data_IF_678640239328
#
_entry.id   IF_678640239328
#
_cell.length_a   1.000
_cell.length_b   1.000
_cell.length_c   1.000
_cell.angle_alpha   90.00
_cell.angle_beta   90.00
_cell.angle_gamma   90.00
#
_symmetry.space_group_name_H-M   'P 1'
#
loop_
_entity.id
_entity.type
_entity.pdbx_description
1 polymer ?
#
# COMPACT_ATOMS: atom_id res chain seq x y z
N UNK A 1 32.37 0.96 10.12
CA UNK A 1 31.32 0.82 9.48
C UNK A 1 30.69 -0.02 10.25
N UNK A 2 29.58 -0.37 10.82
CA UNK A 2 28.93 -1.70 10.88
C UNK A 2 27.98 -2.05 10.06
N UNK A 3 28.17 -3.45 9.55
CA UNK A 3 28.15 -4.27 8.56
C UNK A 3 26.27 -4.20 8.61
N UNK A 4 25.46 -3.71 9.79
CA UNK A 4 24.01 -3.84 9.90
C UNK A 4 23.23 -2.87 9.53
N UNK A 5 24.26 -1.37 9.51
CA UNK A 5 23.86 -0.33 8.69
C UNK A 5 23.36 -0.31 7.37
N UNK A 6 24.18 -0.87 6.69
CA UNK A 6 24.13 -1.42 5.34
C UNK A 6 22.81 -2.16 4.57
N UNK A 7 22.73 -3.52 5.13
CA UNK A 7 21.36 -3.86 4.94
C UNK A 7 19.98 -3.27 5.45
N UNK A 8 20.32 -2.63 6.79
CA UNK A 8 18.91 -1.71 7.06
C UNK A 8 18.89 -0.65 5.51
N UNK A 9 19.24 -0.10 5.65
CA UNK A 9 19.65 1.25 4.39
C UNK A 9 19.11 0.50 2.94
N UNK A 10 20.19 -0.64 2.70
CA UNK A 10 19.26 -1.56 1.78
C UNK A 10 17.76 -1.62 1.34
N UNK A 11 17.39 -2.45 2.72
CA UNK A 11 16.06 -2.63 3.01
C UNK A 11 14.93 -1.82 2.78
N UNK A 12 15.23 -0.33 3.35
CA UNK A 12 14.73 0.49 3.15
C UNK A 12 15.01 1.20 2.12
N UNK A 13 15.52 1.47 1.00
CA UNK A 13 15.84 2.48 -0.26
C UNK A 13 15.18 1.73 -1.21
N UNK A 14 15.75 0.20 -1.22
CA UNK A 14 15.70 -0.92 -1.93
C UNK A 14 13.65 -1.42 -2.22
N UNK A 15 13.18 -1.42 -1.39
CA UNK A 15 11.18 -1.69 -0.95
C UNK A 15 10.46 -1.41 -1.53
N UNK A 16 9.93 -2.09 -2.34
CA UNK A 16 8.79 -1.56 -3.45
C UNK A 16 7.42 -2.41 -3.87
N UNK A 17 6.57 -0.98 -4.18
CA UNK A 17 5.37 -2.00 -4.32
C UNK A 17 5.38 -2.78 -5.49
N UNK A 18 5.36 -4.14 -4.66
CA UNK A 18 5.35 -5.64 -5.67
C UNK A 18 4.11 -5.96 -6.67
N UNK A 19 4.14 -6.14 -7.54
CA UNK A 19 2.70 -6.49 -8.44
C UNK A 19 3.38 -7.75 -9.45
N UNK A 20 3.91 -7.50 -10.50
CA UNK A 20 4.19 -8.41 -11.88
C UNK A 20 5.25 -9.66 -11.12
N UNK A 21 5.90 -9.10 -10.09
CA UNK A 21 6.76 -9.66 -9.34
C UNK A 21 6.51 -10.26 -8.47
N UNK A 22 5.42 -10.79 -8.19
CA UNK A 22 4.87 -11.68 -7.16
C UNK A 22 4.82 -13.40 -7.91
N UNK A 23 5.55 -13.79 -7.17
CA UNK A 23 5.19 -15.11 -7.09
C UNK A 23 4.24 -16.01 -6.17
N UNK A 24 3.36 -16.13 -6.88
CA UNK A 24 2.00 -16.65 -6.80
C UNK A 24 1.92 -18.40 -6.39
N UNK A 25 2.92 -19.04 -6.83
CA UNK A 25 3.07 -20.43 -6.83
C UNK A 25 3.43 -20.99 -5.82
N UNK A 26 4.98 -20.09 -4.93
CA UNK A 26 5.51 -20.09 -3.90
C UNK A 26 4.84 -20.41 -2.79
N UNK A 27 5.26 -21.62 -2.17
CA UNK A 27 4.42 -21.51 -0.46
C UNK A 27 5.07 -20.61 0.18
N UNK A 28 4.34 -19.70 1.49
CA UNK A 28 4.95 -18.82 2.62
C UNK A 28 4.94 -19.39 3.55
N UNK A 29 6.13 -19.98 4.25
CA UNK A 29 5.51 -20.72 5.65
C UNK A 29 5.02 -19.35 6.70
N UNK A 30 3.58 -19.64 7.41
CA UNK A 30 3.03 -18.77 8.43
C UNK A 30 4.16 -18.42 9.34
N UNK A 31 4.96 -18.92 10.22
CA UNK A 31 6.18 -18.38 10.97
C UNK A 31 7.03 -17.22 10.33
N UNK A 32 7.30 -17.26 9.11
CA UNK A 32 7.65 -16.50 9.10
C UNK A 32 6.89 -14.65 8.46
N UNK A 33 5.13 -15.25 8.26
CA UNK A 33 4.49 -13.95 8.42
C UNK A 33 4.21 -13.16 9.78
N UNK A 34 4.30 -14.49 10.94
CA UNK A 34 3.92 -13.97 12.08
C UNK A 34 5.35 -13.02 12.72
N UNK A 35 6.24 -14.01 12.35
CA UNK A 35 8.15 -12.80 12.72
C UNK A 35 8.21 -11.56 11.84
N UNK A 36 7.51 -11.24 10.53
CA UNK A 36 7.42 -9.76 10.28
C UNK A 36 5.85 -9.09 10.99
N UNK A 37 4.87 -9.69 11.55
CA UNK A 37 4.19 -9.47 12.49
C UNK A 37 4.47 -9.00 13.70
N UNK A 38 5.37 -9.58 14.04
CA UNK A 38 5.99 -9.55 15.37
C UNK A 38 7.30 -7.61 15.42
N UNK A 39 7.78 -7.39 14.56
CA UNK A 39 8.38 -6.69 13.90
C UNK A 39 7.28 -5.20 13.45
N UNK A 40 6.34 -5.34 12.83
CA UNK A 40 5.18 -4.63 12.67
C UNK A 40 4.51 -3.89 14.04
N UNK A 41 4.42 -4.86 14.95
CA UNK A 41 3.97 -3.80 15.89
C UNK A 41 4.77 -3.56 16.86
N UNK A 42 5.80 -3.62 16.46
CA UNK A 42 6.91 -2.21 17.56
C UNK A 42 6.39 -0.82 16.68
N UNK A 43 5.87 -0.51 15.48
CA UNK A 43 5.31 0.58 15.38
C UNK A 43 4.75 1.86 16.23
N UNK A 44 5.15 2.94 16.57
CA UNK A 44 4.37 3.72 17.69
C UNK A 44 2.55 3.95 17.16
N UNK A 45 2.30 3.91 18.15
CA UNK A 45 0.81 4.11 17.73
C UNK A 45 0.37 5.99 18.89
N UNK A 46 -0.55 6.43 17.90
CA UNK A 46 -1.28 8.07 18.66
C UNK A 46 -1.82 7.13 20.28
N UNK A 47 -1.80 7.79 21.45
CA UNK A 47 -2.21 7.45 22.65
C UNK A 47 -2.12 6.40 23.04
N UNK A 48 -1.19 5.56 22.15
CA UNK A 48 -0.85 3.93 22.88
C UNK A 48 -2.04 3.25 22.68
N UNK A 49 -3.09 3.40 21.23
CA UNK A 49 -4.36 2.30 21.31
C UNK A 49 -4.12 1.15 20.81
N UNK A 50 -3.21 0.81 20.10
CA UNK A 50 -2.85 -0.47 19.31
C UNK A 50 -3.86 -0.90 18.96
N UNK A 51 -5.07 -0.07 18.12
CA UNK A 51 -6.41 -0.65 17.77
C UNK A 51 -6.29 -1.22 16.02
N UNK A 52 -5.31 -1.57 15.82
CA UNK A 52 -5.27 -2.41 14.25
C UNK A 52 -5.90 -3.58 14.60
N UNK A 53 -5.92 -4.09 13.56
CA UNK A 53 -6.55 -5.44 13.45
C UNK A 53 -6.16 -5.89 11.75
N UNK A 54 -5.59 -7.07 12.13
CA UNK A 54 -4.84 -7.69 10.74
C UNK A 54 -5.61 -9.02 10.31
N UNK A 55 -6.19 -9.05 9.32
CA UNK A 55 -7.09 -9.98 8.78
C UNK A 55 -6.43 -11.15 7.67
N UNK A 56 -5.30 -11.97 7.64
CA UNK A 56 -4.98 -12.79 6.90
C UNK A 56 -6.12 -13.83 5.99
N UNK A 57 -6.46 -13.36 5.05
CA UNK A 57 -7.24 -14.15 4.04
C UNK A 57 -6.58 -15.24 3.41
N UNK A 58 -6.83 -17.13 3.42
CA UNK A 58 -6.24 -17.91 2.88
C UNK A 58 -7.15 -18.73 2.16
N UNK A 59 -8.67 -18.52 2.48
CA UNK A 59 -9.05 -19.43 2.09
C UNK A 59 -9.86 -18.70 0.41
N UNK A 60 -9.42 -20.37 -0.22
CA UNK A 60 -10.13 -19.83 -1.79
C UNK A 60 -11.05 -19.22 -2.12
N UNK A 61 -12.47 -19.31 -1.86
CA UNK A 61 -13.43 -18.81 -1.91
C UNK A 61 -13.44 -17.52 -1.64
N UNK A 62 -13.26 -16.81 -0.16
CA UNK A 62 -12.98 -15.74 0.34
C UNK A 62 -12.57 -14.55 -0.84
N UNK A 63 -11.08 -15.39 -0.74
CA UNK A 63 -9.96 -14.49 -1.75
C UNK A 63 -10.76 -13.76 -3.67
N UNK A 64 -11.50 -15.29 -3.90
CA UNK A 64 -12.03 -15.18 -5.11
C UNK A 64 -13.44 -13.90 -5.36
N UNK A 65 -14.07 -13.98 -3.84
CA UNK A 65 -14.98 -12.69 -3.83
C UNK A 65 -14.41 -11.50 -3.87
N UNK A 66 -13.20 -11.50 -3.00
CA UNK A 66 -12.48 -9.93 -2.57
C UNK A 66 -11.74 -9.68 -3.55
N UNK A 67 -11.14 -10.41 -4.43
CA UNK A 67 -10.34 -10.51 -5.99
C UNK A 67 -11.55 -9.73 -7.32
N UNK A 68 -12.67 -10.72 -7.10
CA UNK A 68 -13.70 -9.61 -7.94
C UNK A 68 -14.26 -8.30 -7.65
N UNK A 69 -14.22 -8.37 -6.30
CA UNK A 69 -15.04 -6.72 -5.90
C UNK A 69 -13.39 -6.20 -6.37
N UNK A 70 -12.16 -6.21 -6.01
CA UNK A 70 -11.48 -5.28 -6.31
C UNK A 70 -11.18 -4.92 -7.91
N UNK A 71 -11.20 -6.16 -8.65
CA UNK A 71 -11.57 -5.88 -10.14
C UNK A 71 -12.32 -5.17 -10.60
N UNK A 72 -13.45 -5.44 -10.30
CA UNK A 72 -14.68 -4.23 -10.36
C UNK A 72 -14.23 -3.04 -10.20
N UNK A 73 -13.72 -2.67 -8.86
CA UNK A 73 -13.38 -1.39 -8.75
C UNK A 73 -12.17 -0.67 -9.59
N UNK A 74 -11.24 -1.70 -9.79
CA UNK A 74 -10.12 -1.29 -10.68
C UNK A 74 -10.87 -0.94 -11.99
N UNK A 75 -11.31 -1.88 -12.78
CA UNK A 75 -12.43 -1.31 -13.92
C UNK A 75 -12.64 -0.11 -14.20
N UNK A 76 -13.94 -0.03 -12.71
CA UNK A 76 -14.86 1.11 -12.36
C UNK A 76 -14.24 2.55 -12.45
N UNK A 77 -13.12 2.44 -11.45
CA UNK A 77 -12.40 4.01 -10.72
C UNK A 77 -11.22 4.21 -11.22
N UNK A 78 -10.54 3.23 -12.28
CA UNK A 78 -9.20 3.49 -12.77
C UNK A 78 -9.45 3.61 -14.52
N UNK A 79 -9.55 1.81 -14.95
CA UNK A 79 -9.35 1.73 -16.30
C UNK A 79 -10.64 2.93 -16.84
N UNK A 80 -11.59 2.42 -16.95
CA UNK A 80 -13.06 3.37 -17.97
C UNK A 80 -12.57 4.52 -17.67
N UNK A 81 -12.44 5.62 -16.49
CA UNK A 81 -11.99 6.88 -16.74
C UNK A 81 -10.87 7.12 -17.56
N UNK A 82 -9.82 6.67 -17.24
CA UNK A 82 -8.61 6.43 -18.26
C UNK A 82 -9.20 6.50 -19.66
N UNK A 83 -10.03 5.66 -20.13
CA UNK A 83 -10.39 4.92 -21.83
C UNK A 83 -11.29 6.69 -21.83
N UNK A 84 -12.03 7.38 -21.06
CA UNK A 84 -13.03 8.53 -21.03
C UNK A 84 -12.58 9.67 -21.47
N UNK A 85 -13.10 10.61 -21.89
CA UNK A 85 -12.61 12.08 -22.51
C UNK A 85 -13.44 12.64 -21.36
N UNK A 86 -14.19 12.37 -20.57
CA UNK A 86 -14.84 13.39 -19.81
C UNK A 86 -14.50 13.73 -18.60
N UNK A 87 -14.86 14.36 -17.39
CA UNK A 87 -14.53 15.04 -16.19
C UNK A 87 -13.95 14.08 -15.30
N UNK A 88 -14.20 12.84 -15.23
CA UNK A 88 -14.10 11.07 -14.43
C UNK A 88 -12.55 11.46 -15.03
N UNK A 89 -12.50 11.56 -16.61
CA UNK A 89 -10.82 11.33 -16.82
C UNK A 89 -9.99 12.39 -16.15
N UNK A 90 -10.39 13.86 -16.22
CA UNK A 90 -9.39 14.92 -15.46
C UNK A 90 -9.57 14.35 -14.24
N UNK A 91 -10.65 14.02 -13.60
CA UNK A 91 -10.51 13.76 -12.03
C UNK A 91 -9.03 12.50 -11.31
N UNK A 92 -9.36 11.75 -12.61
CA UNK A 92 -7.94 10.70 -12.63
C UNK A 92 -7.03 11.17 -13.06
N UNK A 93 -7.03 11.89 -13.87
CA UNK A 93 -5.09 12.69 -14.06
C UNK A 93 -4.82 13.40 -12.95
N UNK A 94 -5.41 14.28 -12.45
CA UNK A 94 -5.44 15.20 -11.11
C UNK A 94 -5.14 13.65 -10.28
N UNK A 95 -5.13 13.00 -9.79
CA UNK A 95 -4.73 11.95 -8.77
C UNK A 95 -3.12 11.54 -9.15
N UNK A 96 -3.00 11.31 -10.81
CA UNK A 96 -1.78 10.77 -11.58
C UNK A 96 -0.80 11.33 -11.11
N UNK A 97 0.63 11.22 -10.32
CA UNK A 97 1.63 12.56 -10.71
C UNK A 97 2.22 12.50 -11.83
N UNK A 98 1.83 11.78 -12.81
CA UNK A 98 3.00 11.95 -13.82
C UNK A 98 2.09 11.95 -15.17
N UNK A 99 1.29 13.23 -15.07
CA UNK A 99 0.39 13.75 -15.99
C UNK A 99 0.92 15.15 -16.59
N UNK A 100 1.11 15.01 -17.65
CA UNK A 100 1.47 16.42 -19.02
C UNK A 100 0.21 16.36 -19.64
N UNK A 101 0.12 17.84 -20.27
CA UNK A 101 -0.66 18.09 -21.81
C UNK A 101 -0.33 16.95 -23.16
N UNK A 102 0.94 16.22 -22.43
CA UNK A 102 1.27 15.30 -23.38
C UNK A 102 0.70 14.03 -23.59
N UNK A 103 0.19 13.64 -22.36
CA UNK A 103 -0.42 12.53 -22.08
C UNK A 103 0.80 11.90 -20.57
N UNK A 104 0.14 10.99 -20.38
CA UNK A 104 0.66 10.01 -19.11
C UNK A 104 2.41 9.73 -19.39
N UNK A 105 3.21 10.22 -18.33
CA UNK A 105 4.44 9.61 -18.72
C UNK A 105 4.89 8.29 -18.73
N UNK A 106 6.10 7.40 -18.81
CA UNK A 106 6.28 6.08 -18.88
C UNK A 106 6.29 5.55 -17.19
N UNK A 107 6.52 6.25 -16.77
CA UNK A 107 6.64 5.85 -15.37
C UNK A 107 5.41 5.51 -14.61
N UNK A 108 3.94 6.33 -14.82
CA UNK A 108 2.96 6.12 -14.73
C UNK A 108 2.00 4.89 -15.67
N UNK A 109 2.67 4.84 -17.03
CA UNK A 109 2.05 3.68 -17.58
C UNK A 109 2.29 2.79 -16.80
N UNK A 110 4.23 2.12 -16.47
CA UNK A 110 4.11 1.30 -16.08
C UNK A 110 3.32 1.05 -14.73
N UNK A 111 3.30 1.82 -13.86
CA UNK A 111 2.52 1.85 -13.08
C UNK A 111 1.17 1.14 -12.83
N UNK A 112 0.39 1.50 -13.84
CA UNK A 112 -1.04 1.29 -14.39
C UNK A 112 -1.30 0.03 -14.92
N UNK A 113 -0.01 -0.22 -15.67
CA UNK A 113 -0.02 -1.63 -16.11
C UNK A 113 0.12 -2.78 -15.32
N UNK A 114 1.10 -2.40 -13.96
CA UNK A 114 1.14 -3.36 -13.06
C UNK A 114 -0.40 -3.21 -11.72
N UNK A 115 -0.60 -2.01 -11.78
CA UNK A 115 -1.86 -2.14 -11.49
C UNK A 115 -3.06 -3.03 -12.06
N UNK A 116 -3.18 -2.70 -13.47
CA UNK A 116 -3.96 -3.93 -14.00
C UNK A 116 -3.74 -5.40 -13.69
N UNK A 117 -2.37 -5.68 -14.33
CA UNK A 117 -1.66 -7.04 -13.61
C UNK A 117 -2.11 -7.39 -12.09
N UNK A 118 -2.39 -6.43 -10.94
CA UNK A 118 -2.68 -7.42 -9.99
C UNK A 118 -4.19 -7.45 -9.89
N UNK A 119 -4.82 -6.22 -10.65
CA UNK A 119 -5.95 -6.46 -10.76
C UNK A 119 -6.75 -8.14 -11.30
N UNK A 120 -6.55 -8.40 -12.17
CA UNK A 120 -6.29 -10.12 -12.95
C UNK A 120 -6.02 -11.05 -11.53
N UNK A 121 -4.89 -10.49 -10.75
CA UNK A 121 -4.24 -11.86 -10.28
C UNK A 121 -3.92 -11.97 -8.57
N UNK A 122 -4.93 -10.69 -7.81
CA UNK A 122 -4.29 -10.89 -6.46
C UNK A 122 -4.96 -11.82 -5.67
N UNK A 123 -6.11 -12.69 -6.18
CA UNK A 123 -6.26 -13.61 -5.71
C UNK A 123 -5.89 -14.96 -5.65
N UNK A 124 -4.77 -14.91 -6.62
CA UNK A 124 -4.02 -15.79 -6.36
C UNK A 124 -2.65 -15.59 -5.21
N UNK A 125 -2.92 -14.74 -4.78
CA UNK A 125 -1.83 -14.60 -3.44
C UNK A 125 -2.06 -15.28 -2.52
N UNK A 126 -0.87 -16.14 -2.34
CA UNK A 126 -1.14 -16.95 -0.70
C UNK A 126 -2.17 -16.10 0.42
N UNK A 127 -1.29 -15.16 0.65
CA UNK A 127 -2.22 -14.53 1.57
C UNK A 127 -2.25 -13.12 1.09
N UNK A 128 -3.69 -12.94 1.15
CA UNK A 128 -4.46 -11.38 0.75
C UNK A 128 -4.91 -10.95 2.94
N UNK A 129 -3.83 -10.16 3.21
CA UNK A 129 -3.97 -9.22 4.18
C UNK A 129 -5.18 -7.90 4.34
N UNK A 130 -5.98 -8.11 4.69
CA UNK A 130 -6.72 -6.25 4.92
C UNK A 130 -6.23 -6.00 6.40
N UNK A 131 -5.96 -4.97 6.28
CA UNK A 131 -5.63 -3.89 7.88
C UNK A 131 -6.86 -2.73 7.93
N UNK A 132 -7.60 -3.19 9.15
CA UNK A 132 -8.55 -2.03 9.82
C UNK A 132 -7.81 -1.68 11.04
N UNK A 133 -8.38 -0.32 11.98
CA UNK A 133 -8.70 -0.12 13.20
C UNK A 133 -9.92 -0.25 13.55
N UNK A 134 -9.77 -0.85 14.86
CA UNK A 134 -10.97 -0.72 15.78
C UNK A 134 -11.63 0.85 16.29
N UNK A 135 -11.48 1.97 14.90
CA UNK A 135 -12.05 3.06 14.99
C UNK A 135 -13.02 3.39 14.01
N UNK A 136 -14.47 3.89 14.41
CA UNK A 136 -15.05 4.50 13.02
C UNK A 136 -14.32 5.56 12.40
N UNK A 137 -14.89 5.39 11.31
CA UNK A 137 -14.32 6.62 10.00
C UNK A 137 -14.30 7.84 10.97
N UNK A 138 -13.32 8.69 10.88
CA UNK A 138 -12.88 9.81 11.32
C UNK A 138 -13.36 10.85 10.79
N UNK A 139 -14.90 10.60 9.53
CA UNK A 139 -14.71 11.55 8.60
C UNK A 139 -15.47 12.67 9.72
N UNK A 140 -15.68 12.74 10.63
CA UNK A 140 -16.44 13.57 12.00
C UNK A 140 -15.26 14.44 12.78
N UNK A 141 -14.25 13.42 12.82
CA UNK A 141 -13.32 14.14 13.67
C UNK A 141 -12.23 15.26 13.28
N UNK A 142 -12.52 15.31 11.80
CA UNK A 142 -11.69 16.88 11.23
C UNK A 142 -9.88 15.85 10.96
N UNK A 143 -9.20 17.10 10.56
CA UNK A 143 -7.85 16.54 10.10
C UNK A 143 -7.18 15.85 11.17
N UNK A 144 -7.17 15.98 12.64
CA UNK A 144 -6.32 15.54 13.84
C UNK A 144 -6.86 14.14 13.78
N UNK A 145 -7.70 13.76 13.55
CA UNK A 145 -8.43 12.37 14.02
C UNK A 145 -8.12 11.48 12.88
N UNK A 146 -7.75 12.13 11.43
CA UNK A 146 -7.80 11.19 10.15
C UNK A 146 -6.13 11.38 10.55
N UNK A 147 -5.05 12.27 10.79
CA UNK A 147 -3.60 12.22 11.06
C UNK A 147 -3.71 11.05 12.10
N UNK A 148 -4.15 10.81 13.28
CA UNK A 148 -4.09 9.89 14.66
C UNK A 148 -4.47 8.88 13.56
N UNK A 149 -5.69 8.55 13.34
CA UNK A 149 -6.06 6.82 13.05
C UNK A 149 -4.86 6.27 11.62
N UNK A 150 -4.36 7.08 10.40
CA UNK A 150 -3.54 6.78 9.78
C UNK A 150 -1.62 6.72 9.99
N UNK A 151 -1.97 7.58 10.76
CA UNK A 151 -0.32 7.64 11.50
C UNK A 151 -0.08 6.83 12.28
N UNK A 152 -1.09 6.15 13.07
CA UNK A 152 -0.40 4.92 13.67
C UNK A 152 -1.29 3.25 12.87
N UNK A 153 -1.40 3.47 12.03
CA UNK A 153 -1.63 2.02 11.27
C UNK A 153 -0.61 1.67 10.13
N UNK A 154 -0.34 3.09 9.28
CA UNK A 154 0.18 3.09 7.92
C UNK A 154 2.00 3.32 8.67
N UNK A 155 2.34 3.26 9.74
CA UNK A 155 4.11 3.18 10.04
C UNK A 155 4.12 1.55 10.33
N UNK A 156 3.31 0.80 10.95
CA UNK A 156 3.30 -0.75 11.51
C UNK A 156 2.89 -1.67 9.50
N UNK A 157 2.26 -0.76 8.66
CA UNK A 157 2.26 -1.60 7.54
C UNK A 157 3.30 -1.20 6.90
N UNK A 158 3.84 -0.51 7.06
CA UNK A 158 5.38 -0.09 6.76
C UNK A 158 6.32 -1.06 6.81
N UNK A 159 6.40 -1.22 8.17
CA UNK A 159 7.32 -1.90 9.15
C UNK A 159 7.26 -3.24 8.78
N UNK A 160 5.76 -3.83 8.47
CA UNK A 160 5.71 -5.26 8.11
C UNK A 160 5.84 -5.07 6.18
N UNK A 161 6.04 -4.30 5.61
CA UNK A 161 6.95 -4.72 4.16
C UNK A 161 8.18 -4.53 3.80
N UNK A 162 9.02 -3.66 5.03
CA UNK A 162 9.92 -4.15 5.51
C UNK A 162 10.60 -5.00 5.90
N UNK A 163 10.02 -5.68 6.56
CA UNK A 163 10.21 -7.20 7.77
C UNK A 163 10.04 -8.19 6.27
N UNK A 164 8.76 -8.02 5.36
CA UNK A 164 8.89 -8.72 3.93
C UNK A 164 9.55 -9.07 3.54
N UNK A 165 10.26 -8.09 3.16
CA UNK A 165 11.03 -7.20 2.53
C UNK A 165 12.64 -7.90 2.62
N UNK A 166 12.96 -8.04 3.54
CA UNK A 166 14.10 -8.63 4.18
C UNK A 166 14.27 -9.72 4.13
N UNK A 167 13.40 -10.71 3.89
CA UNK A 167 13.42 -12.02 3.70
C UNK A 167 12.57 -12.97 2.43
N UNK A 168 12.85 -12.03 1.76
CA UNK A 168 12.29 -11.87 0.02
C UNK A 168 11.14 -12.10 -0.25
N UNK A 169 10.12 -11.86 0.22
CA UNK A 169 8.87 -11.51 0.19
C UNK A 169 8.75 -9.99 -0.24
N UNK A 170 7.23 -9.72 -0.92
CA UNK A 170 6.79 -8.60 -1.24
C UNK A 170 5.73 -8.41 -1.14
N UNK A 171 5.05 -7.31 -1.13
CA UNK A 171 3.61 -6.99 -1.09
C UNK A 171 3.64 -5.84 -1.89
N UNK A 172 2.31 -4.99 -1.98
CA UNK A 172 1.76 -3.57 -2.06
C UNK A 172 0.82 -2.84 -1.75
N UNK A 173 0.58 -1.81 -0.90
CA UNK A 173 -0.44 -1.56 -0.31
C UNK A 173 -1.35 -0.89 -1.37
N UNK A 174 -2.56 -1.42 -1.67
CA UNK A 174 -3.70 -1.21 -2.29
C UNK A 174 -4.99 -0.59 -1.50
N UNK A 175 -6.21 0.28 -2.25
CA UNK A 175 -6.95 0.71 -1.44
C UNK A 175 -8.07 0.29 -2.44
N UNK A 176 -8.57 -0.24 -3.46
CA UNK A 176 -9.44 -0.34 -4.67
C UNK A 176 -10.50 -0.80 -4.10
N UNK A 177 -9.92 -1.98 -2.75
CA UNK A 177 -11.63 -2.35 -2.28
C UNK A 177 -12.40 -1.28 -1.53
N UNK A 178 -11.80 -0.60 -0.90
CA UNK A 178 -12.49 0.54 -0.13
C UNK A 178 -13.85 1.42 -1.14
N UNK A 179 -13.55 1.15 -2.56
CA UNK A 179 -14.94 1.35 -3.39
C UNK A 179 -16.23 0.98 -3.03
N UNK A 180 -15.86 -0.24 -2.31
CA UNK A 180 -16.96 -1.43 -2.29
C UNK A 180 -16.97 -2.10 -1.19
N UNK A 181 -15.80 -1.00 0.01
CA UNK A 181 -15.61 -1.29 1.79
C UNK A 181 -17.08 -1.95 2.62
N UNK A 182 -18.20 -1.69 2.27
CA UNK A 182 -19.43 -2.88 2.48
C UNK A 182 -19.51 -3.85 2.00
N UNK A 183 -19.13 -4.40 1.04
CA UNK A 183 -19.72 -5.75 0.39
C UNK A 183 -18.17 -6.56 0.55
N UNK A 184 -17.16 -5.80 1.30
CA UNK A 184 -15.86 -6.45 1.78
C UNK A 184 -16.15 -6.65 3.02
N UNK A 185 -16.88 -5.97 3.97
CA UNK A 185 -16.56 -6.14 5.40
C UNK A 185 -17.98 -7.46 5.44
N UNK A 186 -19.29 -7.09 4.67
CA UNK A 186 -19.98 -8.58 4.98
C UNK A 186 -19.17 -9.87 4.57
N UNK A 187 -18.07 -9.78 4.07
CA UNK A 187 -17.48 -11.11 3.80
C UNK A 187 -16.63 -11.51 4.62
N UNK A 188 -16.00 -10.62 5.23
CA UNK A 188 -15.41 -10.59 6.55
C UNK A 188 -15.78 -10.26 7.72
N UNK A 189 -17.46 -10.48 7.80
CA UNK A 189 -17.56 -10.04 9.24
C UNK A 189 -17.02 -8.62 9.68
N UNK A 190 -16.73 -7.98 9.11
CA UNK A 190 -15.99 -7.15 9.47
C UNK A 190 -16.95 -5.92 10.23
N UNK A 191 -16.95 -5.28 11.78
CA UNK A 191 -18.10 -4.43 12.14
C UNK A 191 -17.96 -2.88 11.98
N UNK A 192 -19.46 -2.45 11.89
CA UNK A 192 -19.37 -0.91 11.45
C UNK A 192 -18.34 -0.34 12.18
N UNK A 193 -18.18 -0.56 13.52
CA UNK A 193 -17.67 0.38 14.65
C UNK A 193 -16.20 -0.02 14.07
N UNK A 194 -15.29 -0.63 13.04
CA UNK A 194 -14.36 -0.57 12.74
C UNK A 194 -14.08 -0.13 10.97
N UNK A 195 -12.78 0.33 10.56
CA UNK A 195 -12.21 0.72 9.12
C UNK A 195 -11.25 0.29 8.70
N UNK A 196 -12.12 -0.11 7.32
CA UNK A 196 -10.71 -0.67 6.51
C UNK A 196 -9.50 -0.17 6.39
N UNK A 197 -8.17 -0.03 5.93
CA UNK A 197 -7.25 1.33 6.02
C UNK A 197 -6.45 0.66 4.60
N UNK A 198 -6.09 -0.80 4.38
CA UNK A 198 -5.62 -1.66 3.49
C UNK A 198 -5.31 -3.13 2.99
N UNK A 199 -5.63 -2.57 1.78
CA UNK A 199 -5.68 -4.55 1.48
C UNK A 199 -4.09 -4.73 1.41
N UNK A 200 -3.57 -5.84 0.94
CA UNK A 200 -2.05 -6.39 0.59
C UNK A 200 -2.00 -7.85 0.27
N UNK A 201 -2.24 -7.81 -0.86
CA UNK A 201 -1.40 -9.00 -1.67
C UNK A 201 0.13 -9.36 -1.11
N UNK A 202 0.39 -10.82 -0.75
CA UNK A 202 1.48 -11.02 -0.23
C UNK A 202 2.27 -11.86 -0.78
N UNK A 203 3.11 -12.18 -1.86
CA UNK A 203 4.32 -13.35 -2.06
C UNK A 203 5.58 -13.58 -2.17
N UNK A 204 6.50 -14.52 -2.43
CA UNK A 204 7.64 -14.56 -2.99
C UNK A 204 7.83 -13.49 -4.21
N UNK A 205 9.26 -12.58 -3.94
CA UNK A 205 9.67 -12.16 -5.15
C UNK A 205 10.18 -13.04 -6.18
N UNK A 206 9.89 -12.88 -7.62
CA UNK A 206 10.40 -13.18 -8.58
C UNK A 206 11.90 -12.46 -8.91
N UNK A 207 13.14 -12.79 -8.16
CA UNK A 207 14.11 -12.13 -8.03
C UNK A 207 14.31 -10.91 -7.06
N UNK A 208 15.42 -10.74 -6.43
CA UNK A 208 15.50 -9.89 -5.17
C UNK A 208 15.99 -8.37 -5.58
N UNK A 209 16.74 -8.04 -7.05
CA UNK A 209 17.33 -7.12 -7.11
C UNK A 209 16.35 -6.06 -7.46
N UNK A 210 16.30 -5.11 -6.57
CA UNK A 210 15.33 -3.89 -6.87
C UNK A 210 16.16 -2.84 -6.33
N UNK A 211 15.89 -2.02 -7.94
CA UNK A 211 16.56 -0.67 -7.61
C UNK A 211 16.24 0.83 -7.12
N UNK A 212 16.81 1.60 -6.49
CA UNK A 212 16.25 2.46 -6.07
C UNK A 212 15.42 3.28 -7.11
N UNK A 213 14.27 4.01 -6.29
CA UNK A 213 13.26 4.81 -7.41
C UNK A 213 13.89 6.09 -7.22
N UNK A 214 13.67 6.69 -8.24
CA UNK A 214 13.69 8.33 -8.82
C UNK A 214 12.52 8.88 -8.14
N UNK A 215 13.24 9.56 -7.32
CA UNK A 215 13.01 10.72 -6.00
C UNK A 215 12.82 12.28 -6.60
N UNK A 216 11.94 13.22 -6.10
CA UNK A 216 12.57 14.67 -6.27
C UNK A 216 13.60 15.00 -5.08
N UNK A 217 14.65 16.17 -5.76
CA UNK A 217 15.86 16.34 -4.40
C UNK A 217 15.76 16.62 -3.11
N UNK A 218 16.27 16.53 -1.98
CA UNK A 218 16.12 17.22 -1.08
C UNK A 218 15.40 18.87 -0.70
N UNK A 219 16.41 19.15 -1.65
CA UNK A 219 16.16 20.80 -1.95
C UNK A 219 14.28 20.77 -2.77
N UNK A 220 13.92 20.08 -3.47
CA UNK A 220 12.61 20.55 -3.74
C UNK A 220 11.53 20.06 -2.88
N UNK A 221 11.67 19.64 -1.81
CA UNK A 221 10.78 18.91 -0.73
C UNK A 221 11.15 19.36 0.87
N UNK A 222 12.30 20.14 1.30
CA UNK A 222 12.54 20.41 2.34
C UNK A 222 12.78 21.64 2.50
N UNK A 223 12.45 22.52 3.77
CA UNK A 223 11.90 23.88 3.62
C UNK A 223 12.39 24.12 5.04
N UNK A 224 13.11 25.43 5.36
CA UNK A 224 13.79 25.92 6.95
C UNK A 224 12.34 26.90 7.02
N UNK A 225 12.23 26.73 8.05
CA UNK A 225 11.42 27.79 8.97
C UNK A 225 10.22 28.47 8.35
N UNK A 226 9.75 27.76 7.03
CA UNK A 226 8.38 28.47 6.11
C UNK A 226 8.21 27.55 5.04
N UNK A 227 6.76 27.50 4.43
CA UNK A 227 6.38 26.82 3.10
C UNK A 227 7.64 28.13 1.92
N UNK A 228 8.15 27.07 1.05
CA UNK A 228 8.92 28.10 -0.05
C UNK A 228 10.30 28.27 0.43
N UNK A 229 10.92 27.88 1.69
CA UNK A 229 12.42 28.24 1.78
C UNK A 229 13.03 27.35 2.03
N UNK A 230 13.62 26.86 0.78
CA UNK A 230 14.47 25.92 0.52
C UNK A 230 15.67 25.62 1.59
N UNK A 231 15.58 23.94 1.87
CA UNK A 231 16.60 23.86 3.02
C UNK A 231 17.90 23.98 2.36
N UNK A 232 19.24 25.07 2.69
CA UNK A 232 20.06 24.69 2.21
C UNK A 232 21.13 24.69 3.27
N UNK A 233 22.15 23.59 2.66
CA UNK A 233 23.31 23.07 3.52
C UNK A 233 24.93 24.24 3.17
N UNK A 234 24.39 25.36 2.68
CA UNK A 234 25.43 25.92 1.86
C UNK A 234 25.68 27.57 2.64
N UNK A 235 25.67 27.14 3.77
CA UNK A 235 26.38 28.07 4.68
C UNK A 235 26.95 28.63 5.92
#
# INVERSE_FOLDING_TARGET
>A
MSIYSNDFEHVMTTTRSVRKRLDFDRQIDFVVIEECMNIALQAPTGGHAEDWRWIFVTDLEIKSKIAKIYRDSFIKHVKEPLESKGSEHSELQGRLGGVSSSGLDSRTIRMLDGASFLADNIGRSQYMLLVCATRPNPQVGGAGSLSALYGSVYPAIWSFQLALRSRGLGSVITTLHLHAEKEVAEILGIPDSATQIALLPIGHTIGTEFKFAERKSVDAVAFLNSWNHPLSFND
#
